data_IF_929544784195
#
_entry.id   IF_929544784195
#
_cell.length_a   1.000
_cell.length_b   1.000
_cell.length_c   1.000
_cell.angle_alpha   90.00
_cell.angle_beta   90.00
_cell.angle_gamma   90.00
#
_symmetry.space_group_name_H-M   'P 1'
#
loop_
_entity.id
_entity.type
_entity.pdbx_description
1 polymer ?
#
# COMPACT_ATOMS: atom_id res chain seq x y z
N UNK A 1 -6.92 22.05 2.89
CA UNK A 1 -6.15 22.60 1.80
C UNK A 1 -5.43 23.64 1.84
N UNK A 2 -4.96 24.39 2.86
CA UNK A 2 -4.27 25.34 3.42
C UNK A 2 -2.77 24.99 3.78
N UNK A 3 -3.22 23.54 4.58
CA UNK A 3 -2.10 22.90 5.30
C UNK A 3 -1.17 22.14 3.88
N UNK A 4 -1.41 21.68 3.25
CA UNK A 4 -0.73 21.07 2.18
C UNK A 4 -0.05 22.13 1.12
N UNK A 5 -0.57 23.36 0.76
CA UNK A 5 -0.02 24.57 0.11
C UNK A 5 1.13 24.63 0.96
N UNK A 6 1.09 24.76 2.31
CA UNK A 6 2.51 25.32 2.92
C UNK A 6 3.38 23.88 3.39
N UNK A 7 3.43 22.97 2.60
CA UNK A 7 4.26 21.88 2.71
C UNK A 7 4.52 21.29 1.66
N UNK A 8 4.48 22.19 0.26
CA UNK A 8 4.83 21.56 -1.31
C UNK A 8 4.04 20.26 -1.97
N UNK A 9 2.29 19.91 -0.93
CA UNK A 9 1.98 18.97 -1.23
C UNK A 9 0.64 19.04 -2.73
N UNK A 10 0.87 18.70 -3.35
CA UNK A 10 -0.08 18.06 -4.39
C UNK A 10 -1.28 17.60 -3.83
N UNK A 11 -2.14 18.57 -4.22
CA UNK A 11 -3.77 17.56 -3.63
C UNK A 11 -4.60 17.61 -5.13
N UNK A 12 -4.62 16.32 -5.86
CA UNK A 12 -5.07 15.87 -6.85
C UNK A 12 -6.94 15.62 -6.66
N UNK A 13 -7.67 16.12 -7.26
CA UNK A 13 -9.15 16.01 -6.73
C UNK A 13 -9.78 15.26 -8.15
N UNK A 14 -9.65 13.62 -7.82
CA UNK A 14 -10.76 12.60 -8.42
C UNK A 14 -11.80 12.51 -8.90
N UNK A 15 -12.46 12.95 -8.71
CA UNK A 15 -13.73 13.45 -8.66
C UNK A 15 -14.49 12.19 -8.16
N UNK A 16 -15.76 11.86 -8.94
CA UNK A 16 -16.06 10.39 -8.03
C UNK A 16 -15.35 9.41 -8.21
N UNK A 17 -15.64 8.07 -7.16
CA UNK A 17 -14.76 7.43 -6.73
C UNK A 17 -14.28 6.56 -7.72
N UNK A 18 -12.98 6.42 -8.32
CA UNK A 18 -12.86 5.80 -9.13
C UNK A 18 -11.46 4.62 -8.58
N UNK A 19 -12.06 3.99 -7.41
CA UNK A 19 -10.85 2.69 -6.68
C UNK A 19 -10.10 3.27 -6.20
N UNK A 20 -8.92 2.71 -5.63
CA UNK A 20 -7.96 2.47 -4.72
C UNK A 20 -6.65 2.84 -6.16
N UNK A 21 -7.07 2.59 -7.15
CA UNK A 21 -5.83 2.73 -8.45
C UNK A 21 -6.25 3.58 -9.47
N UNK A 22 -7.79 4.41 -9.14
CA UNK A 22 -7.78 5.15 -9.91
C UNK A 22 -7.29 6.10 -10.32
N UNK A 23 -6.02 6.55 -9.57
CA UNK A 23 -5.67 7.64 -10.00
C UNK A 23 -4.16 7.65 -11.24
N UNK A 24 -4.14 6.40 -11.33
CA UNK A 24 -3.16 5.88 -12.26
C UNK A 24 -3.47 6.65 -13.93
N UNK A 25 -5.15 6.73 -14.00
CA UNK A 25 -5.70 7.62 -15.28
C UNK A 25 -5.89 9.12 -14.80
N UNK A 26 -5.54 9.22 -13.82
CA UNK A 26 -5.48 11.21 -13.53
C UNK A 26 -4.33 11.79 -13.42
N UNK A 27 -2.82 11.38 -13.20
CA UNK A 27 -1.89 11.37 -12.76
C UNK A 27 -0.63 11.35 -13.84
N UNK A 28 -0.33 12.04 -14.41
CA UNK A 28 1.11 12.06 -15.23
C UNK A 28 1.98 10.99 -14.39
N UNK A 29 2.84 9.83 -14.42
CA UNK A 29 3.38 8.96 -13.62
C UNK A 29 5.14 9.07 -13.65
N UNK A 30 5.91 9.11 -12.88
CA UNK A 30 7.29 9.70 -13.31
C UNK A 30 7.46 7.83 -13.54
N UNK A 31 9.02 7.91 -14.03
CA UNK A 31 9.49 6.85 -13.94
C UNK A 31 10.02 5.61 -13.15
N UNK A 32 9.68 6.23 -11.87
CA UNK A 32 9.03 5.62 -10.35
C UNK A 32 9.16 6.71 -9.37
N UNK A 33 7.98 5.73 -8.69
CA UNK A 33 7.05 6.67 -7.50
C UNK A 33 7.60 5.27 -6.81
N UNK A 34 6.38 6.14 -5.18
CA UNK A 34 6.09 5.47 -4.51
C UNK A 34 4.45 5.43 -4.18
N UNK A 35 3.85 4.34 -3.91
CA UNK A 35 2.13 5.04 -3.45
C UNK A 35 2.83 4.33 -1.84
N UNK A 36 1.33 5.07 -1.24
CA UNK A 36 1.32 4.80 0.26
C UNK A 36 -0.13 5.19 0.37
N UNK A 37 -0.86 4.28 1.21
CA UNK A 37 -1.89 4.59 2.10
C UNK A 37 -2.20 5.75 2.63
N UNK A 38 -3.41 6.76 2.60
CA UNK A 38 -3.13 7.73 3.09
C UNK A 38 -3.25 8.12 4.79
N UNK A 39 -4.19 6.34 5.22
CA UNK A 39 -4.47 6.24 6.45
C UNK A 39 -3.82 5.63 7.49
N UNK A 40 -2.69 5.32 7.14
CA UNK A 40 -1.66 4.58 7.61
C UNK A 40 -0.24 5.27 8.38
N UNK A 41 -0.48 5.01 9.32
CA UNK A 41 1.05 5.44 10.11
C UNK A 41 1.81 4.81 10.38
N UNK A 42 3.29 4.76 10.26
CA UNK A 42 4.47 4.18 10.47
C UNK A 42 5.43 4.38 11.86
N UNK A 43 5.96 3.53 12.76
CA UNK A 43 7.02 3.92 13.23
C UNK A 43 8.08 2.82 13.34
N UNK A 44 9.02 3.69 13.43
CA UNK A 44 10.69 3.04 13.23
C UNK A 44 11.98 3.21 12.17
N UNK A 45 12.68 2.64 11.55
CA UNK A 45 13.29 3.00 10.42
C UNK A 45 12.77 2.21 9.65
N UNK A 46 12.31 3.33 8.54
CA UNK A 46 11.47 2.48 6.98
C UNK A 46 12.40 2.45 6.34
N UNK A 47 13.04 1.68 5.83
CA UNK A 47 14.26 1.63 4.76
C UNK A 47 13.42 1.24 3.54
N UNK A 48 12.89 1.99 2.35
CA UNK A 48 12.31 1.57 1.44
C UNK A 48 13.06 1.95 0.21
N UNK A 49 14.52 1.64 0.28
CA UNK A 49 15.49 1.76 -0.85
C UNK A 49 15.25 0.49 -1.49
N UNK A 50 14.66 0.28 -2.70
CA UNK A 50 14.85 -0.98 -3.77
C UNK A 50 14.97 -0.30 -5.06
N UNK A 51 15.40 -0.99 -6.00
CA UNK A 51 15.92 -0.75 -7.39
C UNK A 51 14.98 -1.47 -8.42
N UNK A 52 13.68 -2.27 -7.90
CA UNK A 52 12.74 -3.04 -8.51
C UNK A 52 11.48 -2.74 -8.07
N UNK A 53 10.00 -2.73 -8.90
CA UNK A 53 9.21 -2.92 -8.08
C UNK A 53 8.88 -3.67 -7.29
N UNK A 54 8.44 -3.04 -5.99
CA UNK A 54 8.11 -3.52 -4.71
C UNK A 54 7.10 -3.39 -3.89
N UNK A 55 6.52 -4.12 -3.39
CA UNK A 55 5.49 -4.22 -1.95
C UNK A 55 6.45 -4.30 -0.78
N UNK A 56 5.84 -3.27 0.53
CA UNK A 56 6.78 -3.34 1.38
C UNK A 56 5.72 -4.24 2.36
N UNK A 57 6.27 -5.15 3.68
CA UNK A 57 5.44 -5.95 4.35
C UNK A 57 6.09 -5.96 5.32
N UNK A 58 5.06 -6.66 6.14
CA UNK A 58 5.86 -7.03 7.56
C UNK A 58 5.25 -8.57 8.18
N UNK A 59 5.98 -9.04 8.78
CA UNK A 59 5.60 -10.39 9.76
C UNK A 59 4.77 -10.27 10.59
N UNK A 60 3.37 -10.09 10.32
CA UNK A 60 2.04 -9.87 11.40
C UNK A 60 1.56 -10.97 11.44
N UNK A 61 0.66 -11.07 12.45
CA UNK A 61 -0.56 -12.11 12.69
C UNK A 61 -1.63 -11.40 11.70
N UNK A 62 -1.93 -12.16 10.72
CA UNK A 62 -2.93 -11.15 9.69
C UNK A 62 -5.02 -11.83 10.22
N UNK A 63 -5.42 -10.78 9.89
CA UNK A 63 -6.44 -10.51 10.10
C UNK A 63 -7.74 -10.32 8.67
N UNK A 64 -8.30 -10.71 9.00
CA UNK A 64 -9.53 -10.86 7.93
C UNK A 64 -9.95 -9.46 7.27
N UNK A 65 -9.33 -8.40 7.32
CA UNK A 65 -9.51 -7.51 6.65
C UNK A 65 -8.51 -6.48 5.95
N UNK A 66 -6.98 -7.72 6.13
CA UNK A 66 -5.61 -7.22 5.57
C UNK A 66 -4.87 -7.84 4.21
N UNK A 67 -5.16 -7.72 3.70
CA UNK A 67 -3.91 -7.99 2.58
C UNK A 67 -2.46 -8.51 3.31
N UNK A 68 -1.92 -9.50 1.84
CA UNK A 68 -0.94 -10.24 2.12
C UNK A 68 -0.33 -10.96 1.42
N UNK A 69 1.26 -11.01 1.36
CA UNK A 69 1.67 -11.88 0.30
C UNK A 69 2.31 -13.58 1.04
N UNK A 70 2.20 -14.20 -0.33
CA UNK A 70 2.97 -15.43 -0.03
C UNK A 70 4.38 -15.11 -1.09
N UNK A 71 5.31 -15.29 -1.15
CA UNK A 71 6.69 -15.34 -1.75
C UNK A 71 7.96 -15.84 -1.20
N UNK A 72 8.86 -16.10 -2.11
CA UNK A 72 10.38 -16.42 -1.75
C UNK A 72 11.29 -15.83 -2.05
N UNK A 73 11.93 -16.18 -1.81
CA UNK A 73 13.59 -15.55 -2.02
C UNK A 73 13.20 -13.54 -2.49
N UNK A 74 12.87 -13.32 -1.85
CA UNK A 74 11.95 -11.99 -2.02
C UNK A 74 11.24 -11.53 -3.34
N UNK A 75 10.54 -12.60 -4.08
CA UNK A 75 9.96 -12.29 -5.51
C UNK A 75 8.24 -12.42 -4.24
N UNK A 76 7.31 -12.22 -5.03
CA UNK A 76 5.58 -12.08 -4.31
C UNK A 76 5.27 -13.39 -5.62
N UNK A 77 4.85 -14.65 -5.35
CA UNK A 77 4.30 -15.20 -6.03
C UNK A 77 2.54 -15.53 -6.02
N UNK A 78 1.97 -15.08 -4.90
CA UNK A 78 0.83 -14.31 -4.36
C UNK A 78 0.59 -13.68 -3.68
N UNK A 79 -0.64 -12.47 -4.05
CA UNK A 79 -1.22 -11.50 -3.34
C UNK A 79 -2.97 -12.06 -2.78
N UNK A 80 -3.05 -12.31 -1.45
CA UNK A 80 -4.15 -12.70 -1.36
C UNK A 80 -4.50 -11.21 -0.56
N UNK A 81 -5.82 -10.91 -0.97
CA UNK A 81 -6.51 -9.89 0.00
C UNK A 81 -8.25 -10.27 0.61
N UNK A 82 -8.18 -10.08 1.53
CA UNK A 82 -9.23 -10.03 2.52
C UNK A 82 -9.86 -11.94 2.73
N UNK A 83 -8.56 -12.76 3.31
CA UNK A 83 -9.34 -14.24 3.52
C UNK A 83 -9.53 -14.59 4.62
N UNK A 84 -10.91 -14.40 4.78
CA UNK A 84 -11.73 -14.75 6.29
C UNK A 84 -11.08 -16.19 6.94
N UNK A 85 -10.30 -16.90 6.38
CA UNK A 85 -10.35 -18.15 6.38
C UNK A 85 -8.54 -18.25 6.69
N UNK A 86 -7.52 -17.00 6.76
CA UNK A 86 -6.52 -16.93 7.29
C UNK A 86 -5.96 -16.58 8.81
N UNK A 87 -5.07 -17.54 8.83
CA UNK A 87 -4.61 -17.70 10.39
C UNK A 87 -3.40 -17.72 10.78
N UNK A 88 -2.72 -17.30 11.36
CA UNK A 88 -1.42 -17.39 12.03
C UNK A 88 -0.50 -15.58 11.45
N UNK A 89 0.72 -16.01 11.04
CA UNK A 89 2.05 -15.18 11.11
C UNK A 89 1.58 -15.26 9.18
N UNK A 90 1.61 -13.99 8.53
CA UNK A 90 1.41 -13.94 7.14
C UNK A 90 2.60 -12.59 6.94
N UNK A 91 3.11 -12.68 5.73
CA UNK A 91 3.57 -11.32 5.67
C UNK A 91 2.59 -10.19 4.51
N UNK A 92 2.20 -9.36 5.91
CA UNK A 92 0.90 -8.75 5.78
C UNK A 92 1.40 -7.25 4.89
N UNK A 93 1.08 -6.80 3.91
CA UNK A 93 0.63 -5.88 3.04
C UNK A 93 1.32 -4.40 4.03
N UNK A 94 1.95 -3.45 4.25
CA UNK A 94 2.00 -2.31 4.84
C UNK A 94 0.94 -0.75 4.30
N UNK A 95 0.59 -1.52 2.99
CA UNK A 95 -0.07 0.20 1.97
C UNK A 95 0.59 0.54 1.54
N UNK A 96 2.19 0.37 1.26
CA UNK A 96 3.32 1.24 0.85
C UNK A 96 3.62 0.12 -0.64
N UNK A 97 3.96 0.67 -1.75
CA UNK A 97 4.83 0.17 -2.41
C UNK A 97 5.86 1.27 -3.44
N UNK A 98 6.26 0.98 -3.86
CA UNK A 98 7.72 1.25 -5.35
C UNK A 98 7.30 0.96 -6.29
N UNK A 99 6.89 1.59 -7.61
CA UNK A 99 6.78 0.87 -8.30
C UNK A 99 7.74 1.71 -9.74
N UNK A 100 8.03 0.92 -10.82
CA UNK A 100 8.41 1.54 -11.87
C UNK A 100 7.41 1.92 -12.83
N UNK A 101 7.12 2.73 -13.67
CA UNK A 101 6.30 3.07 -14.44
C UNK A 101 6.38 1.65 -15.82
N UNK A 102 7.51 1.35 -16.42
CA UNK A 102 7.78 0.61 -17.24
C UNK A 102 7.40 -0.60 -16.69
N UNK A 103 7.28 -0.99 -15.50
CA UNK A 103 6.71 -2.68 -14.77
C UNK A 103 4.94 -2.81 -14.69
N UNK A 104 4.62 -1.43 -15.06
CA UNK A 104 2.45 -1.19 -14.64
C UNK A 104 2.28 -1.54 -15.62
N UNK A 105 1.16 -2.73 -15.80
CA UNK A 105 0.02 -3.24 -16.33
C UNK A 105 -1.34 -2.16 -15.92
N UNK A 106 -2.11 -0.90 -16.47
CA UNK A 106 -3.00 -0.51 -15.77
C UNK A 106 -3.87 -0.86 -17.02
N UNK A 107 -5.63 -1.34 -16.31
CA UNK A 107 -6.67 -2.01 -17.16
C UNK A 107 -7.20 -1.06 -17.20
N UNK A 108 -8.09 -0.77 -18.90
CA UNK A 108 -8.71 0.75 -19.08
C UNK A 108 -9.72 0.07 -18.07
N UNK A 109 -10.42 0.12 -17.24
CA UNK A 109 -11.56 0.01 -16.66
C UNK A 109 -11.60 0.83 -15.17
N UNK A 110 -12.60 1.06 -14.74
CA UNK A 110 -12.88 1.79 -13.66
C UNK A 110 -14.02 1.15 -12.94
N UNK A 111 -14.33 1.37 -11.81
CA UNK A 111 -13.13 1.33 -10.81
C UNK A 111 -11.95 0.73 -10.73
N UNK A 112 -10.43 1.01 -10.15
CA UNK A 112 -9.55 0.29 -10.59
C UNK A 112 -8.99 0.32 -8.91
N UNK A 113 -8.96 -1.28 -8.52
CA UNK A 113 -8.40 -1.57 -7.36
C UNK A 113 -6.91 -1.63 -7.39
N UNK A 114 -6.38 -1.60 -6.26
CA UNK A 114 -4.35 -1.55 -6.57
C UNK A 114 -4.42 -3.44 -6.12
N UNK A 115 -5.30 -3.83 -5.21
CA UNK A 115 -5.10 -4.90 -4.69
C UNK A 115 -5.62 -6.65 -5.82
N UNK A 116 -6.64 -6.04 -6.34
CA UNK A 116 -7.33 -6.85 -7.56
C UNK A 116 -7.01 -6.54 -9.08
N UNK A 117 -7.16 -5.41 -8.99
CA UNK A 117 -6.32 -5.01 -10.33
C UNK A 117 -5.16 -4.65 -11.20
N UNK A 118 -4.41 -4.66 -10.39
CA UNK A 118 -2.44 -4.10 -10.14
C UNK A 118 -1.95 -4.85 -9.64
N UNK A 119 -1.67 -5.21 -8.70
CA UNK A 119 -0.72 -6.05 -7.90
C UNK A 119 -0.72 -7.33 -8.06
N UNK A 120 -1.53 -7.78 -8.52
CA UNK A 120 -1.75 -9.51 -9.42
C UNK A 120 -0.92 -9.65 -10.61
N UNK A 121 -1.12 -8.51 -11.21
CA UNK A 121 -0.34 -8.35 -12.81
C UNK A 121 0.68 -8.14 -12.78
N UNK A 122 1.60 -7.95 -11.59
CA UNK A 122 2.77 -7.43 -11.71
C UNK A 122 4.26 -8.33 -11.25
N UNK A 123 4.97 -8.54 -12.15
CA UNK A 123 6.17 -9.33 -11.12
C UNK A 123 6.96 -8.04 -10.43
N UNK A 124 6.07 -8.55 -8.72
CA UNK A 124 6.57 -7.59 -7.97
C UNK A 124 7.79 -8.44 -7.01
N UNK A 125 8.64 -7.72 -6.40
CA UNK A 125 9.22 -7.69 -5.25
C UNK A 125 8.76 -7.66 -3.96
N UNK A 126 9.13 -8.25 -2.71
CA UNK A 126 8.89 -7.70 -1.36
C UNK A 126 10.14 -7.75 -1.03
N UNK A 127 9.74 -6.80 0.48
CA UNK A 127 11.08 -5.98 1.25
C UNK A 127 9.94 -5.79 2.31
N UNK A 128 10.59 -6.98 3.68
CA UNK A 128 10.29 -6.90 4.57
C UNK A 128 10.88 -6.20 5.77
N UNK A 129 10.19 -5.21 6.42
CA UNK A 129 10.58 -3.59 7.09
C UNK A 129 9.66 -4.68 8.88
N UNK A 130 10.73 -3.84 9.14
CA UNK A 130 10.95 -3.71 11.17
C UNK A 130 10.03 -2.69 11.36
N UNK A 131 9.13 -2.16 10.99
CA UNK A 131 8.51 -0.99 11.71
C UNK A 131 6.92 -1.85 12.01
N UNK A 132 6.56 -1.00 12.99
CA UNK A 132 4.92 -1.02 13.57
C UNK A 132 4.37 -0.20 12.66
N UNK A 133 3.11 -0.60 12.36
CA UNK A 133 1.94 0.20 11.27
C UNK A 133 0.68 0.17 12.38
N UNK A 134 0.22 1.34 12.13
CA UNK A 134 -1.11 1.68 12.76
C UNK A 134 -1.91 1.94 11.56
N UNK A 135 -3.08 1.55 11.17
CA UNK A 135 -4.26 1.52 10.85
C UNK A 135 -4.80 2.67 11.60
N UNK A 136 -5.41 4.05 10.74
CA UNK A 136 -6.24 4.90 11.46
C UNK A 136 -7.26 5.41 10.72
N UNK A 137 -7.45 4.24 10.12
CA UNK A 137 -8.53 4.20 9.35
C UNK A 137 -10.40 4.35 9.89
N UNK A 138 -10.54 4.20 10.90
CA UNK A 138 -11.60 4.36 11.64
C UNK A 138 -11.71 4.78 12.93
N UNK A 139 -12.74 5.56 13.70
CA UNK A 139 -12.56 6.22 14.70
C UNK A 139 -12.07 5.64 15.84
N UNK A 140 -12.30 4.09 15.95
CA UNK A 140 -11.89 3.18 17.21
C UNK A 140 -10.15 2.76 16.67
N UNK A 141 -9.46 2.76 16.03
CA UNK A 141 -8.38 2.63 15.71
C UNK A 141 -7.66 3.96 15.63
N UNK A 142 -8.05 5.40 15.28
CA UNK A 142 -7.52 6.31 15.59
C UNK A 142 -7.49 6.73 16.84
N UNK A 143 -8.05 6.47 18.31
CA UNK A 143 -8.28 6.06 19.04
C UNK A 143 -7.37 5.28 20.35
N UNK A 144 -7.44 4.22 19.50
CA UNK A 144 -5.66 3.25 19.96
C UNK A 144 -4.72 4.05 19.72
N UNK A 145 -4.40 4.31 18.33
CA UNK A 145 -3.36 4.88 17.84
C UNK A 145 -3.03 6.44 18.77
N UNK A 146 -3.61 7.42 19.19
CA UNK A 146 -3.68 8.25 20.03
C UNK A 146 -3.27 7.86 21.12
N UNK A 147 -3.88 6.89 22.08
CA UNK A 147 -3.41 6.30 23.21
C UNK A 147 -1.68 5.60 23.50
N UNK A 148 -1.32 5.15 22.31
CA UNK A 148 0.16 4.97 21.66
C UNK A 148 1.00 5.84 21.97
N UNK A 149 0.95 6.65 21.19
CA UNK A 149 1.20 8.05 20.60
C UNK A 149 1.78 8.79 21.82
N UNK A 150 0.50 8.98 23.00
CA UNK A 150 0.62 9.69 24.52
C UNK A 150 1.74 8.91 25.17
#
# INVERSE_FOLDING_TARGET
FKVYEERDIEVINEGPPSGTAGFFWKTDLPDSFYVMNGDTFFSGDVNLDTDKSTVFVAEETVTNDVGYIRGKDGKVEEFVEKNPDAKGKELVSLGIYKFYNKDLLIPEKLPLSMEYDILPMMDLNYKVLKSERFDIGTPERLERFKKWYD
#
